data_IF_511014824494
#
_entry.id   IF_511014824494
#
_cell.length_a   1.000
_cell.length_b   1.000
_cell.length_c   1.000
_cell.angle_alpha   90.00
_cell.angle_beta   90.00
_cell.angle_gamma   90.00
#
_symmetry.space_group_name_H-M   'P 1'
#
loop_
_entity.id
_entity.type
_entity.pdbx_description
1 polymer ?
#
# COMPACT_ATOMS: atom_id res chain seq x y z
N UNK A 1 -27.72 -4.35 -4.07
CA UNK A 1 -27.06 -4.64 -5.17
C UNK A 1 -28.04 -3.00 -5.74
N UNK A 2 -27.64 -2.18 -6.46
CA UNK A 2 -28.74 -1.02 -6.40
C UNK A 2 -28.86 -1.43 -8.36
N UNK A 3 -29.46 -1.71 -8.85
CA UNK A 3 -29.36 -1.62 -10.17
C UNK A 3 -30.24 -0.93 -10.70
N UNK A 4 -29.42 -0.29 -11.98
CA UNK A 4 -29.66 1.46 -12.60
C UNK A 4 -30.97 0.92 -13.19
N UNK A 5 -32.19 2.26 -13.06
CA UNK A 5 -33.68 2.12 -14.03
C UNK A 5 -33.32 2.97 -15.17
N UNK A 6 -31.97 3.73 -15.85
CA UNK A 6 -31.59 4.26 -16.65
C UNK A 6 -31.38 3.03 -18.44
N UNK A 7 -30.75 2.20 -17.96
CA UNK A 7 -30.75 1.02 -19.20
C UNK A 7 -31.18 -0.04 -18.98
N UNK A 8 -32.14 -0.79 -19.16
CA UNK A 8 -32.41 -2.29 -19.47
C UNK A 8 -31.17 -2.84 -18.97
N UNK A 9 -31.91 -4.08 -18.16
CA UNK A 9 -30.76 -4.94 -17.52
C UNK A 9 -29.67 -5.53 -18.47
N UNK A 10 -29.91 -6.46 -19.15
CA UNK A 10 -29.03 -6.66 -20.77
C UNK A 10 -28.26 -5.43 -20.89
N UNK A 11 -28.11 -4.16 -21.23
CA UNK A 11 -27.54 -3.33 -21.48
C UNK A 11 -26.61 -2.35 -20.29
N UNK A 12 -27.11 -2.82 -19.22
CA UNK A 12 -26.22 -2.55 -17.90
C UNK A 12 -25.27 -3.56 -17.83
N UNK A 13 -25.68 -5.01 -17.91
CA UNK A 13 -24.58 -5.96 -17.74
C UNK A 13 -23.39 -5.95 -19.16
N UNK A 14 -23.65 -5.34 -19.97
CA UNK A 14 -22.42 -5.05 -21.51
C UNK A 14 -21.64 -4.12 -20.41
N UNK A 15 -22.32 -2.50 -20.63
CA UNK A 15 -21.03 -1.62 -20.24
C UNK A 15 -20.46 -2.24 -18.81
N UNK A 16 -21.27 -2.88 -17.84
CA UNK A 16 -20.65 -3.28 -16.69
C UNK A 16 -18.90 -4.07 -17.34
N UNK A 17 -19.00 -5.43 -17.97
CA UNK A 17 -18.27 -6.04 -18.72
C UNK A 17 -17.20 -5.02 -19.40
N UNK A 18 -17.86 -3.78 -20.09
CA UNK A 18 -16.53 -3.14 -20.54
C UNK A 18 -15.94 -2.38 -19.74
N UNK A 19 -16.33 -2.03 -18.86
CA UNK A 19 -16.03 -0.99 -17.68
C UNK A 19 -14.61 -2.08 -16.65
N UNK A 20 -15.27 -3.08 -16.64
CA UNK A 20 -14.41 -3.94 -15.94
C UNK A 20 -13.03 -4.50 -16.82
N UNK A 21 -13.23 -5.10 -17.81
CA UNK A 21 -12.58 -4.97 -19.24
C UNK A 21 -11.40 -4.06 -19.18
N UNK A 22 -11.67 -2.86 -19.30
CA UNK A 22 -11.07 -1.54 -19.37
C UNK A 22 -10.03 -1.75 -17.88
N UNK A 23 -10.71 -1.72 -16.77
CA UNK A 23 -10.04 -1.66 -15.24
C UNK A 23 -9.06 -2.52 -15.11
N UNK A 24 -9.87 -4.11 -15.53
CA UNK A 24 -8.57 -4.84 -15.40
C UNK A 24 -7.28 -5.60 -16.39
N UNK A 25 -7.64 -4.47 -17.54
CA UNK A 25 -6.80 -4.57 -18.67
C UNK A 25 -5.85 -4.44 -18.86
N UNK A 26 -5.37 -3.09 -17.57
CA UNK A 26 -4.12 -2.33 -18.32
C UNK A 26 -3.11 -2.75 -17.17
N UNK A 27 -3.17 -4.36 -16.75
CA UNK A 27 -1.93 -4.86 -15.88
C UNK A 27 -0.56 -5.39 -16.65
N UNK A 28 0.84 -5.49 -16.16
CA UNK A 28 1.39 -5.96 -16.59
C UNK A 28 1.17 -7.80 -16.40
N UNK A 29 1.71 -8.35 -18.07
CA UNK A 29 1.34 -9.61 -18.12
C UNK A 29 2.18 -10.41 -17.43
N UNK A 30 3.79 -9.87 -16.59
CA UNK A 30 4.57 -10.48 -16.43
C UNK A 30 4.29 -10.54 -14.39
N UNK A 31 4.06 -12.01 -13.97
CA UNK A 31 3.87 -12.30 -12.55
C UNK A 31 4.91 -10.72 -11.69
N UNK A 32 3.68 -10.57 -10.47
CA UNK A 32 3.85 -9.80 -9.51
C UNK A 32 5.29 -10.60 -8.46
N UNK A 33 6.38 -9.39 -8.58
CA UNK A 33 7.40 -10.03 -7.95
C UNK A 33 7.52 -9.27 -6.80
N UNK A 34 7.12 -9.96 -5.26
CA UNK A 34 6.82 -8.95 -4.32
C UNK A 34 8.29 -8.56 -4.10
N UNK A 35 8.45 -7.36 -4.22
CA UNK A 35 10.33 -6.79 -3.51
C UNK A 35 9.84 -6.41 -2.10
N UNK A 36 10.63 -7.03 -1.20
CA UNK A 36 10.92 -6.91 -0.13
C UNK A 36 11.39 -5.39 -0.24
N UNK A 37 11.99 -4.26 0.75
CA UNK A 37 12.34 -2.77 0.48
C UNK A 37 13.52 -3.11 1.32
N UNK A 38 14.97 -3.17 0.75
CA UNK A 38 16.47 -2.84 1.79
C UNK A 38 15.97 -2.15 3.00
N UNK A 39 16.60 -2.78 4.33
CA UNK A 39 16.36 -2.06 5.24
C UNK A 39 16.94 -0.87 4.77
N UNK A 40 16.77 0.49 5.63
CA UNK A 40 17.75 1.43 6.31
C UNK A 40 18.67 0.90 7.32
N UNK A 41 19.72 1.77 6.85
CA UNK A 41 21.01 1.69 7.60
C UNK A 41 21.08 2.93 9.07
N UNK A 42 21.90 2.72 10.21
CA UNK A 42 22.14 3.37 10.86
C UNK A 42 23.75 4.32 10.70
N UNK A 43 24.13 4.93 11.28
CA UNK A 43 25.27 5.45 11.00
C UNK A 43 26.55 4.73 11.26
N UNK A 44 25.99 4.04 12.14
CA UNK A 44 27.24 2.32 11.94
C UNK A 44 27.35 1.70 11.22
N UNK A 45 26.17 1.81 10.17
CA UNK A 45 25.79 0.62 9.15
C UNK A 45 24.86 -0.33 9.26
N UNK A 46 24.44 -0.59 10.64
CA UNK A 46 23.29 -1.71 11.12
C UNK A 46 22.14 -1.51 10.57
N UNK A 47 21.51 -2.25 10.38
CA UNK A 47 20.15 -2.17 9.67
C UNK A 47 19.47 -2.10 10.62
N UNK A 48 18.19 -1.00 10.43
CA UNK A 48 17.82 -0.37 11.44
C UNK A 48 16.27 -1.28 11.72
N UNK A 49 15.88 -2.40 10.97
CA UNK A 49 15.39 -3.55 11.33
C UNK A 49 16.60 -4.49 12.53
N UNK A 50 17.21 -4.73 12.22
CA UNK A 50 17.98 -5.27 13.53
C UNK A 50 17.80 -5.00 14.67
N UNK A 51 16.89 -6.16 15.66
CA UNK A 51 16.63 -5.57 16.90
C UNK A 51 17.72 -5.48 18.12
N UNK A 52 19.09 -5.82 17.22
CA UNK A 52 20.48 -5.54 17.92
C UNK A 52 20.58 -3.93 17.76
N UNK A 53 20.14 -3.36 16.10
CA UNK A 53 20.38 -1.86 16.29
C UNK A 53 19.25 -1.20 17.02
N UNK A 54 18.10 -1.83 17.28
CA UNK A 54 16.77 -1.18 17.57
C UNK A 54 17.02 -0.08 19.25
N UNK A 55 17.72 -0.95 19.88
CA UNK A 55 17.98 -1.00 21.04
C UNK A 55 19.09 0.47 21.49
N UNK A 56 19.96 0.47 20.36
CA UNK A 56 20.85 1.84 20.52
C UNK A 56 19.88 3.07 19.97
N UNK A 57 19.34 2.73 19.66
CA UNK A 57 18.91 4.31 19.10
C UNK A 57 17.39 4.86 19.74
N UNK A 58 17.05 3.40 21.14
CA UNK A 58 16.17 4.43 21.73
C UNK A 58 16.08 5.41 23.00
N UNK A 59 16.93 6.33 22.70
CA UNK A 59 17.32 7.23 23.18
C UNK A 59 16.27 8.41 22.80
N UNK A 60 14.82 8.65 22.44
CA UNK A 60 14.27 9.66 22.33
C UNK A 60 13.97 10.42 23.08
N UNK A 61 14.00 11.57 23.18
CA UNK A 61 14.47 12.79 23.88
C UNK A 61 12.93 13.09 24.41
N UNK A 62 12.85 13.20 25.89
CA UNK A 62 11.25 13.00 26.58
C UNK A 62 10.13 14.01 25.71
N UNK A 63 9.12 13.50 25.54
CA UNK A 63 7.78 14.57 25.45
C UNK A 63 7.79 15.46 26.06
N UNK A 64 8.60 17.10 25.97
CA UNK A 64 8.28 18.34 26.47
C UNK A 64 7.03 18.50 25.82
N UNK A 65 5.32 18.07 26.21
CA UNK A 65 4.03 18.37 25.90
C UNK A 65 3.70 18.12 27.45
N UNK A 66 4.27 19.25 28.36
CA UNK A 66 3.25 19.86 29.44
C UNK A 66 4.28 21.29 30.47
N UNK A 67 3.63 22.13 29.96
CA UNK A 67 3.18 23.12 31.08
C UNK A 67 4.45 24.48 31.85
N UNK A 68 4.57 25.75 31.43
CA UNK A 68 3.86 26.66 32.11
C UNK A 68 3.62 28.01 30.84
#
# INVERSE_FOLDING_TARGET
MEQSDKHGPKLDDEIEKEIQGMLKGDKPTRAEEEHETEPTVTDEGEAANDPAAIDSDAELPEDEHRGR
#
